data_IF_345912663264
#
_entry.id   IF_345912663264
#
_cell.length_a   1.000
_cell.length_b   1.000
_cell.length_c   1.000
_cell.angle_alpha   90.00
_cell.angle_beta   90.00
_cell.angle_gamma   90.00
#
_symmetry.space_group_name_H-M   'P 1'
#
loop_
_entity.id
_entity.type
_entity.pdbx_description
1 polymer ?
#
# COMPACT_ATOMS: atom_id res chain seq x y z
N UNK A 1 42.97 32.95 61.49
CA UNK A 1 41.62 32.49 60.68
C UNK A 1 41.31 32.63 59.52
N UNK A 2 42.38 32.26 58.59
CA UNK A 2 42.37 32.62 57.31
C UNK A 2 42.35 31.07 56.25
N UNK A 3 41.93 30.22 57.09
CA UNK A 3 41.41 28.65 56.98
C UNK A 3 40.48 27.89 56.67
N UNK A 4 39.57 28.87 57.16
CA UNK A 4 37.78 28.70 56.38
C UNK A 4 37.34 29.72 55.45
N UNK A 5 37.96 30.72 54.89
CA UNK A 5 37.36 31.20 53.66
C UNK A 5 37.45 30.32 52.35
N UNK A 6 38.28 29.34 52.39
CA UNK A 6 38.62 28.44 50.98
C UNK A 6 37.42 27.17 51.21
N UNK A 7 36.65 27.07 51.80
CA UNK A 7 35.75 26.20 51.20
C UNK A 7 33.97 26.97 50.79
N UNK A 8 34.29 28.09 50.19
CA UNK A 8 33.58 29.35 49.40
C UNK A 8 33.59 29.25 48.14
N UNK A 9 35.10 28.29 47.51
CA UNK A 9 35.38 28.59 46.20
C UNK A 9 35.25 27.44 45.75
N UNK A 10 34.41 25.90 46.12
CA UNK A 10 33.66 24.81 45.01
C UNK A 10 32.69 25.63 44.89
N UNK A 11 32.19 25.71 43.53
CA UNK A 11 30.98 25.63 43.03
C UNK A 11 30.73 24.51 43.34
N UNK A 12 29.46 24.35 44.23
CA UNK A 12 28.56 22.92 44.40
C UNK A 12 27.82 22.98 42.61
N UNK A 13 27.94 21.61 42.33
CA UNK A 13 27.59 21.13 41.33
C UNK A 13 26.29 21.00 41.53
N UNK A 14 25.35 21.73 41.31
CA UNK A 14 23.80 22.06 40.80
C UNK A 14 23.41 20.89 39.94
N UNK A 15 23.28 19.60 40.36
CA UNK A 15 23.10 18.30 39.51
C UNK A 15 21.29 18.27 39.73
N UNK A 16 21.26 19.33 38.93
CA UNK A 16 19.95 19.79 38.45
C UNK A 16 19.06 18.51 37.38
N UNK A 17 18.89 17.22 37.97
CA UNK A 17 18.04 16.28 37.23
C UNK A 17 17.29 17.16 36.55
N UNK A 18 16.97 17.05 35.47
CA UNK A 18 15.88 17.40 34.54
C UNK A 18 14.74 16.31 34.77
N UNK A 19 13.83 15.94 35.41
CA UNK A 19 12.85 15.12 35.29
C UNK A 19 11.67 15.58 34.64
N UNK A 20 12.04 14.80 33.15
CA UNK A 20 11.08 14.45 32.36
C UNK A 20 9.69 14.11 32.76
N UNK A 21 8.57 14.41 33.02
CA UNK A 21 7.44 13.88 32.53
C UNK A 21 6.86 13.69 31.32
N UNK A 22 7.42 12.82 30.81
CA UNK A 22 7.03 12.58 29.47
C UNK A 22 5.11 11.62 29.78
N UNK A 23 4.60 12.93 29.20
CA UNK A 23 3.17 11.90 29.54
C UNK A 23 3.17 10.77 28.47
N UNK A 24 3.00 9.31 28.73
CA UNK A 24 3.27 8.37 27.45
C UNK A 24 1.82 8.58 26.79
N UNK A 25 2.77 8.62 25.15
CA UNK A 25 2.00 9.13 23.77
C UNK A 25 0.19 8.12 24.55
N UNK A 26 -0.51 8.43 24.00
CA UNK A 26 -1.70 7.31 23.24
C UNK A 26 -1.71 6.47 22.57
N UNK A 27 -1.90 5.39 23.02
CA UNK A 27 -1.80 3.91 21.82
C UNK A 27 -2.31 4.65 20.11
N UNK A 28 -1.61 3.85 19.65
CA UNK A 28 -1.67 4.12 18.05
C UNK A 28 -3.21 2.96 17.62
N UNK A 29 -3.78 3.85 17.37
CA UNK A 29 -5.04 3.06 16.58
C UNK A 29 -5.77 3.16 15.12
N UNK A 30 -4.58 4.15 14.58
CA UNK A 30 -4.68 4.70 12.60
C UNK A 30 -5.34 3.35 12.15
N UNK A 31 -6.20 3.78 11.17
CA UNK A 31 -7.05 3.01 10.53
C UNK A 31 -6.19 2.43 9.00
N UNK A 32 -6.22 1.10 8.75
CA UNK A 32 -5.49 0.96 7.59
C UNK A 32 -6.41 -0.29 7.28
N UNK A 33 -6.22 -0.30 6.44
CA UNK A 33 -7.28 -1.67 4.70
C UNK A 33 -6.45 -2.34 4.03
N UNK A 34 -6.03 -3.69 4.27
CA UNK A 34 -5.56 -4.00 3.11
C UNK A 34 -6.76 -4.49 2.11
N UNK A 35 -6.40 -3.73 0.85
CA UNK A 35 -7.83 -4.64 -0.24
C UNK A 35 -7.61 -5.69 -1.06
N UNK A 36 -8.49 -6.48 -1.07
CA UNK A 36 -8.94 -7.38 -1.74
C UNK A 36 -9.72 -7.07 -3.09
N UNK A 37 -9.89 -8.06 -4.09
CA UNK A 37 -10.87 -8.43 -4.96
C UNK A 37 -12.01 -7.92 -4.64
N UNK A 38 -12.27 -8.47 -3.27
CA UNK A 38 -13.99 -8.48 -2.68
C UNK A 38 -14.37 -7.34 -2.32
N UNK A 39 -13.55 -6.17 -1.46
CA UNK A 39 -13.82 -5.34 -0.74
C UNK A 39 -13.18 -3.97 -1.73
N UNK A 40 -12.42 -4.21 -2.56
CA UNK A 40 -12.25 -2.70 -3.03
C UNK A 40 -13.24 -2.16 -3.87
N UNK A 41 -13.91 -2.52 -4.35
CA UNK A 41 -15.42 -1.62 -5.14
C UNK A 41 -16.23 -0.85 -3.66
N UNK A 42 -16.25 -1.38 -2.32
CA UNK A 42 -17.10 -0.55 -1.48
C UNK A 42 -16.11 0.19 -1.05
N UNK A 43 -14.50 0.69 -0.95
CA UNK A 43 -14.03 1.27 -0.50
C UNK A 43 -13.66 2.60 -1.55
N UNK A 44 -13.84 2.02 -2.71
CA UNK A 44 -13.21 3.47 -3.47
C UNK A 44 -13.43 2.77 -4.76
N UNK A 45 -14.74 1.91 -5.49
CA UNK A 45 -15.23 2.00 -6.65
C UNK A 45 -15.65 2.97 -7.41
N UNK A 46 -16.18 3.74 -6.66
CA UNK A 46 -16.46 5.43 -7.13
C UNK A 46 -15.22 6.01 -7.40
N UNK A 47 -14.00 6.12 -6.65
CA UNK A 47 -12.59 6.51 -7.30
C UNK A 47 -12.75 6.64 -9.02
N UNK A 48 -12.34 8.25 -9.44
CA UNK A 48 -11.70 8.55 -10.73
C UNK A 48 -10.55 7.27 -10.67
N UNK A 49 -9.68 7.14 -9.89
CA UNK A 49 -8.79 6.20 -9.95
C UNK A 49 -8.72 4.75 -10.07
N UNK A 50 -9.82 4.26 -9.21
CA UNK A 50 -9.98 2.84 -9.86
C UNK A 50 -10.66 2.32 -10.90
N UNK A 51 -11.87 3.45 -11.63
CA UNK A 51 -12.37 2.96 -12.66
C UNK A 51 -11.08 3.03 -13.62
N UNK A 52 -10.24 4.27 -13.58
CA UNK A 52 -9.23 4.27 -14.94
C UNK A 52 -7.90 3.23 -14.73
N UNK A 53 -7.56 3.25 -13.66
CA UNK A 53 -6.14 2.40 -13.17
C UNK A 53 -6.36 1.30 -12.82
N UNK A 54 -7.80 0.48 -11.87
CA UNK A 54 -7.91 -0.67 -11.42
C UNK A 54 -8.37 -1.56 -12.67
N UNK A 55 -9.75 -1.01 -12.62
CA UNK A 55 -11.26 -1.66 -13.04
C UNK A 55 -10.40 -2.60 -14.16
N UNK A 56 -10.72 -3.92 -14.01
CA UNK A 56 -9.90 -4.77 -15.31
C UNK A 56 -8.96 -5.58 -15.02
N UNK A 57 -8.07 -5.23 -14.20
CA UNK A 57 -6.94 -5.60 -13.47
C UNK A 57 -7.06 -6.45 -12.37
N UNK A 58 -5.91 -7.69 -12.28
CA UNK A 58 -6.01 -8.30 -10.95
C UNK A 58 -4.82 -7.59 -9.81
N UNK A 59 -6.00 -7.89 -8.64
CA UNK A 59 -5.42 -7.13 -7.47
C UNK A 59 -5.36 -8.51 -6.57
N UNK A 60 -4.12 -8.26 -5.40
CA UNK A 60 -4.32 -9.24 -4.20
C UNK A 60 -4.15 -7.82 -3.13
N UNK A 61 -3.90 -8.90 -2.09
CA UNK A 61 -3.49 -8.42 -0.72
C UNK A 61 -2.26 -7.94 -0.60
N UNK A 62 -1.95 -6.63 0.08
CA UNK A 62 -0.65 -6.67 0.46
C UNK A 62 0.03 -7.09 1.42
N UNK A 63 1.33 -7.44 1.20
CA UNK A 63 1.75 -7.80 2.75
C UNK A 63 2.32 -6.60 3.27
N UNK A 64 2.23 -6.69 4.78
CA UNK A 64 2.26 -5.08 5.80
C UNK A 64 2.93 -6.32 7.00
N UNK A 65 3.77 -5.24 7.68
CA UNK A 65 4.28 -5.53 9.22
C UNK A 65 4.08 -4.07 10.20
N UNK A 66 3.21 -4.69 11.31
CA UNK A 66 3.17 -3.56 11.96
C UNK A 66 3.56 -3.57 13.47
N UNK A 67 4.46 -2.70 13.54
CA UNK A 67 5.15 -2.43 15.07
C UNK A 67 4.60 -1.05 15.43
N UNK A 68 4.76 -0.97 16.97
CA UNK A 68 4.43 -0.06 17.94
C UNK A 68 3.34 1.13 17.25
N UNK A 69 3.92 1.91 16.27
CA UNK A 69 3.44 3.04 15.44
C UNK A 69 3.65 2.72 14.03
N UNK A 70 4.09 2.04 13.81
CA UNK A 70 4.81 1.79 12.64
C UNK A 70 4.61 0.83 11.30
N UNK A 71 3.99 1.13 10.02
CA UNK A 71 3.37 -0.04 8.89
C UNK A 71 4.43 0.36 8.18
N UNK A 72 4.78 -0.92 7.59
CA UNK A 72 5.58 -1.38 6.31
C UNK A 72 4.30 -1.84 5.37
N UNK A 73 4.02 -1.47 4.19
CA UNK A 73 3.23 -2.29 3.19
C UNK A 73 4.58 -2.29 1.47
N UNK A 74 3.80 -3.45 1.34
CA UNK A 74 4.70 -4.44 0.12
C UNK A 74 3.89 -5.25 -0.51
N UNK A 75 4.51 -5.26 -1.94
CA UNK A 75 3.76 -6.23 -3.33
C UNK A 75 5.01 -7.26 -3.67
N UNK A 76 4.87 -8.00 -3.61
CA UNK A 76 6.13 -9.16 -4.21
C UNK A 76 6.52 -8.85 -6.04
N UNK A 77 5.84 -8.72 -6.52
CA UNK A 77 6.18 -9.05 -8.07
C UNK A 77 4.85 -7.82 -8.67
N UNK A 78 3.89 -6.87 -7.76
CA UNK A 78 2.78 -6.41 -8.60
C UNK A 78 3.42 -4.96 -7.83
N UNK A 79 2.50 -4.03 -8.33
CA UNK A 79 2.24 -2.58 -8.36
C UNK A 79 1.89 -2.54 -7.29
N UNK A 80 2.20 -1.59 -5.67
CA UNK A 80 1.52 -1.21 -4.38
C UNK A 80 1.31 -0.05 -4.99
N UNK A 81 -0.65 0.24 -4.94
CA UNK A 81 -0.78 1.03 -4.64
C UNK A 81 -1.74 1.60 -2.82
N UNK A 82 -1.34 2.99 -2.71
CA UNK A 82 -1.53 3.22 -2.01
C UNK A 82 -2.56 4.67 -1.80
N UNK A 83 -3.70 4.73 -1.39
CA UNK A 83 -4.59 5.80 -1.69
C UNK A 83 -5.33 5.67 -0.14
N UNK A 84 -6.48 6.69 0.10
CA UNK A 84 -7.69 7.02 0.58
C UNK A 84 -8.70 6.80 -0.33
N UNK A 85 -10.13 7.66 0.01
CA UNK A 85 -10.84 7.87 -0.59
C UNK A 85 -10.77 8.72 -1.36
N UNK A 86 -9.85 9.27 -1.69
CA UNK A 86 -10.01 10.79 -3.03
C UNK A 86 -8.73 10.83 -3.50
N UNK A 87 -7.94 10.67 -2.86
CA UNK A 87 -6.11 10.44 -3.80
C UNK A 87 -5.59 8.97 -3.27
N UNK A 88 -4.88 8.86 -4.54
CA UNK A 88 -4.18 7.61 -5.08
C UNK A 88 -2.73 8.01 -5.07
N UNK A 89 -1.82 7.37 -5.07
CA UNK A 89 -0.08 6.78 -5.53
C UNK A 89 0.35 5.52 -6.01
N UNK A 90 0.34 5.94 -7.23
CA UNK A 90 1.10 4.43 -7.63
C UNK A 90 2.57 4.25 -7.31
N UNK A 91 2.93 3.39 -6.19
CA UNK A 91 4.49 3.48 -5.78
C UNK A 91 5.33 2.37 -6.78
N UNK A 92 4.43 1.89 -7.43
CA UNK A 92 5.32 0.34 -8.06
C UNK A 92 5.51 -0.61 -7.49
N UNK A 93 6.93 -1.00 -7.68
CA UNK A 93 7.45 -1.93 -6.84
C UNK A 93 8.27 -2.10 -5.83
N UNK A 94 8.09 -0.49 -5.31
CA UNK A 94 8.64 0.11 -4.39
C UNK A 94 7.29 -0.05 -3.03
N UNK A 95 7.91 -0.16 -1.66
CA UNK A 95 7.43 -0.69 -0.33
C UNK A 95 6.69 1.18 0.18
N UNK A 96 5.23 1.43 0.88
CA UNK A 96 5.40 2.26 1.78
C UNK A 96 5.31 2.24 3.19
N UNK A 97 6.30 2.99 3.61
CA UNK A 97 6.72 2.99 5.05
C UNK A 97 6.12 4.08 5.51
N UNK A 98 4.73 3.90 7.10
CA UNK A 98 3.89 5.08 7.22
C UNK A 98 4.27 4.86 9.07
N UNK A 99 3.92 6.09 9.73
CA UNK A 99 4.23 6.61 10.81
C UNK A 99 2.40 7.04 11.59
N UNK A 100 1.59 6.19 12.43
CA UNK A 100 0.84 6.63 12.82
C UNK A 100 1.43 7.97 14.14
N UNK A 101 0.31 8.54 14.00
CA UNK A 101 0.42 9.82 14.98
C UNK A 101 -0.69 9.54 15.81
N UNK A 102 -0.01 9.13 17.60
CA UNK A 102 -1.15 8.85 18.22
C UNK A 102 -1.85 10.09 18.95
N UNK A 103 -1.30 11.42 17.99
CA UNK A 103 -2.39 12.23 18.61
C UNK A 103 -3.70 12.75 17.85
N UNK A 104 -3.38 12.54 16.58
CA UNK A 104 -4.33 12.57 15.15
C UNK A 104 -4.99 11.41 15.08
N UNK A 105 -4.33 10.44 15.28
CA UNK A 105 -4.74 8.64 14.66
C UNK A 105 -4.90 8.92 13.18
N UNK A 106 -3.41 9.44 12.81
CA UNK A 106 -3.30 9.93 10.92
C UNK A 106 -2.19 9.12 10.49
N UNK A 107 -1.94 8.77 9.54
CA UNK A 107 -0.87 7.93 8.95
C UNK A 107 0.14 9.13 8.30
N UNK A 108 1.25 8.97 8.27
CA UNK A 108 2.15 9.93 7.36
C UNK A 108 3.11 8.74 6.76
N UNK A 109 2.73 8.62 5.34
CA UNK A 109 2.96 7.57 4.56
C UNK A 109 4.29 8.30 4.00
N UNK A 110 4.84 7.63 3.95
CA UNK A 110 6.41 8.16 3.04
C UNK A 110 6.39 7.79 1.60
N UNK A 111 5.75 8.23 0.75
CA UNK A 111 5.69 7.75 -1.04
C UNK A 111 7.24 8.03 -1.89
N UNK A 112 8.40 7.97 -1.23
CA UNK A 112 9.74 8.16 -1.67
C UNK A 112 9.89 9.57 -2.40
N UNK A 113 9.39 10.61 -2.43
CA UNK A 113 9.10 12.20 -2.52
C UNK A 113 8.68 13.11 -2.03
N UNK A 114 7.67 12.79 -0.89
CA UNK A 114 7.16 13.64 0.13
C UNK A 114 6.37 12.94 1.40
N UNK A 115 6.39 13.08 2.09
CA UNK A 115 5.65 12.43 3.51
C UNK A 115 4.31 12.94 3.45
N UNK A 116 3.41 12.20 3.20
CA UNK A 116 1.80 12.65 2.92
C UNK A 116 0.92 12.21 3.88
N UNK A 117 -0.08 12.71 4.71
CA UNK A 117 -0.83 12.58 5.56
C UNK A 117 -2.10 12.20 5.19
N UNK A 118 -2.88 11.04 5.70
CA UNK A 118 -4.01 9.88 5.34
C UNK A 118 -4.59 10.04 6.61
N UNK A 119 -5.66 10.25 6.53
CA UNK A 119 -7.04 9.92 7.70
C UNK A 119 -7.72 8.55 7.85
N UNK A 120 -7.69 7.87 6.25
CA UNK A 120 -7.49 5.67 6.87
C UNK A 120 -6.88 6.01 5.23
N UNK A 121 -5.71 4.89 6.12
CA UNK A 121 -5.06 4.51 4.52
C UNK A 121 -5.41 2.60 3.93
N UNK A 122 -5.84 3.05 2.73
CA UNK A 122 -5.80 1.65 1.88
C UNK A 122 -4.50 1.64 1.17
N UNK A 123 -4.13 0.01 0.94
CA UNK A 123 -3.39 -0.35 0.08
C UNK A 123 -3.72 -1.67 -0.59
N UNK A 124 -3.55 -1.60 -2.17
CA UNK A 124 -3.85 -2.85 -2.92
C UNK A 124 -2.26 -3.29 -3.66
N UNK A 125 -2.09 -4.18 -4.25
CA UNK A 125 -0.92 -4.77 -5.12
C UNK A 125 -2.21 -5.03 -6.37
N UNK A 126 -1.63 -4.42 -7.22
CA UNK A 126 -2.17 -4.43 -8.67
C UNK A 126 -1.50 -4.83 -9.95
N UNK A 127 -2.01 -5.83 -10.48
CA UNK A 127 -1.07 -6.45 -11.94
C UNK A 127 -1.18 -5.47 -12.85
N UNK A 128 -0.42 -4.62 -13.26
CA UNK A 128 -0.53 -3.92 -14.36
C UNK A 128 -0.49 -4.27 -15.79
N UNK A 129 0.48 -5.26 -15.72
CA UNK A 129 0.93 -6.18 -16.83
C UNK A 129 -0.02 -7.14 -17.19
N UNK A 130 -1.32 -7.56 -16.24
CA UNK A 130 -2.39 -8.86 -16.61
C UNK A 130 -2.94 -7.60 -17.65
N UNK A 131 -2.89 -8.54 -18.87
CA UNK A 131 -3.60 -8.13 -20.36
C UNK A 131 -4.70 -9.08 -19.94
N UNK A 132 -6.28 -8.49 -19.86
CA UNK A 132 -7.73 -8.91 -20.20
C UNK A 132 -7.45 -9.76 -21.21
N UNK A 133 -7.39 -11.40 -21.16
CA UNK A 133 -7.54 -11.60 -22.45
C UNK A 133 -9.33 -11.48 -23.17
N UNK A 134 -9.54 -10.59 -23.33
CA UNK A 134 -11.09 -10.24 -23.86
C UNK A 134 -11.43 -9.18 -25.22
N UNK A 135 -10.05 -9.10 -25.38
CA UNK A 135 -10.31 -8.65 -26.93
C UNK A 135 -9.17 -8.90 -28.34
N UNK A 136 -9.30 -10.28 -28.49
CA UNK A 136 -8.45 -10.83 -29.17
C UNK A 136 -9.46 -11.65 -30.34
N UNK A 137 -10.71 -11.50 -30.50
CA UNK A 137 -11.70 -12.10 -30.72
C UNK A 137 -12.11 -11.72 -32.09
N UNK A 138 -12.00 -10.94 -32.64
CA UNK A 138 -12.69 -10.03 -33.92
C UNK A 138 -11.55 -9.35 -34.74
N UNK A 139 -9.94 -10.21 -35.78
CA UNK A 139 -10.10 -10.41 -36.64
C UNK A 139 -8.96 -11.22 -37.09
N UNK A 140 -9.17 -12.48 -37.07
CA UNK A 140 -8.52 -13.13 -37.41
C UNK A 140 -9.24 -13.64 -38.92
N UNK A 141 -8.45 -13.19 -39.68
CA UNK A 141 -8.96 -13.22 -41.76
C UNK A 141 -9.02 -14.74 -41.82
N UNK A 142 -10.01 -15.17 -42.31
CA UNK A 142 -10.15 -16.42 -42.28
C UNK A 142 -9.14 -16.24 -44.08
N UNK A 143 -7.85 -17.23 -43.81
CA UNK A 143 -7.34 -17.98 -45.22
C UNK A 143 -8.29 -18.46 -46.02
N UNK A 144 -8.53 -18.00 -47.18
CA UNK A 144 -9.28 -18.84 -48.04
C UNK A 144 -8.27 -20.08 -48.36
N UNK A 145 -8.31 -20.75 -47.82
CA UNK A 145 -7.57 -22.10 -48.57
C UNK A 145 -9.16 -22.88 -49.36
N UNK A 146 -8.46 -23.05 -50.61
CA UNK A 146 -9.10 -24.11 -51.55
C UNK A 146 -8.71 -25.60 -51.06
N UNK A 147 -9.21 -26.26 -50.25
CA UNK A 147 -9.07 -27.88 -50.30
C UNK A 147 -10.22 -28.93 -51.03
N UNK A 148 -10.15 -29.72 -51.92
CA UNK A 148 -10.97 -30.68 -52.90
C UNK A 148 -11.78 -31.16 -51.56
N UNK A 149 -13.09 -31.72 -51.92
CA UNK A 149 -13.54 -32.49 -51.40
C UNK A 149 -13.58 -34.29 -50.73
N UNK A 150 -13.90 -34.10 -49.45
CA UNK A 150 -13.49 -35.47 -48.42
C UNK A 150 -14.36 -36.27 -48.99
N UNK A 151 -13.72 -37.25 -49.34
CA UNK A 151 -14.89 -38.88 -49.90
C UNK A 151 -15.14 -39.68 -48.28
N UNK A 152 -16.84 -39.61 -48.74
CA UNK A 152 -18.18 -40.24 -47.48
C UNK A 152 -17.70 -41.96 -47.48
N UNK A 153 -17.43 -41.96 -46.13
CA UNK A 153 -17.71 -43.35 -45.61
C UNK A 153 -18.80 -43.66 -44.88
N UNK A 154 -19.64 -44.65 -45.49
CA UNK A 154 -21.00 -45.14 -45.01
C UNK A 154 -20.38 -46.53 -44.17
N UNK A 155 -20.96 -46.12 -43.09
CA UNK A 155 -20.90 -47.08 -41.87
C UNK A 155 -21.86 -48.11 -41.85
N UNK A 156 -22.36 -48.81 -42.33
CA UNK A 156 -23.45 -50.47 -42.14
C UNK A 156 -23.55 -50.90 -40.89
N UNK A 157 -24.34 -50.66 -40.13
CA UNK A 157 -24.38 -51.35 -38.48
C UNK A 157 -24.61 -52.83 -38.88
N UNK A 158 -24.02 -53.46 -37.74
CA UNK A 158 -24.77 -54.91 -37.98
C UNK A 158 -25.45 -55.23 -37.11
#
# INVERSE_FOLDING_TARGET
>A
MLSFLLFLLFPSVIQTCLVIRYSEPPKCECEWIALTSSNIEEFIGQSSFYIQNITGKEVKVPLSTEEDCSLSIYCDKWSLVIMDKTTARMLGEYSADALCDPYTQKWRVDNGAELVTYDELYGVCVDYDFETTTTRRTTRKVPVGNNPPRPTINFKRK
#
